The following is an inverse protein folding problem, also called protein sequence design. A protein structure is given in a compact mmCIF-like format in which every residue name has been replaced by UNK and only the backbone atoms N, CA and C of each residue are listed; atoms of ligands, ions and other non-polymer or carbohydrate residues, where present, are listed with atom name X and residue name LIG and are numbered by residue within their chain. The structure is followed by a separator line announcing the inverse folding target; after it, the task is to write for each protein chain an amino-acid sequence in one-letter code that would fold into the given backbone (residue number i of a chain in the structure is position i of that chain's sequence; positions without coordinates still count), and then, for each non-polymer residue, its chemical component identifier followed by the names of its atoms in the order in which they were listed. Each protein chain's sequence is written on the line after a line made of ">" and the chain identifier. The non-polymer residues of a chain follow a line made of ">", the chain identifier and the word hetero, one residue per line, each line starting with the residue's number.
data_IF_987010419293
#
_entry.id   IF_987010419293
#
_cell.length_a   1.000
_cell.length_b   1.000
_cell.length_c   1.000
_cell.angle_alpha   90.00
_cell.angle_beta   90.00
_cell.angle_gamma   90.00
#
_symmetry.space_group_name_H-M   'P 1'
#
loop_
_entity.id
_entity.type
_entity.pdbx_description
1 polymer ?
#
# COMPACT_ATOMS: atom_id res chain seq x y z
N UNK A 1 -58.14 -24.73 -67.63
CA UNK A 1 -58.33 -26.00 -67.56
C UNK A 1 -57.15 -26.47 -66.70
N UNK A 2 -57.20 -26.92 -65.20
CA UNK A 2 -56.03 -27.19 -64.58
C UNK A 2 -55.53 -28.92 -64.54
N UNK A 3 -53.89 -28.85 -64.65
CA UNK A 3 -53.03 -29.78 -64.33
C UNK A 3 -53.43 -30.08 -63.31
N UNK A 4 -53.57 -30.79 -62.48
CA UNK A 4 -52.93 -32.09 -61.14
C UNK A 4 -52.18 -32.40 -61.55
N UNK A 5 -50.72 -32.51 -60.59
CA UNK A 5 -50.04 -34.30 -60.37
C UNK A 5 -49.56 -34.11 -59.60
N UNK A 6 -49.33 -35.03 -58.19
CA UNK A 6 -49.80 -35.54 -57.33
C UNK A 6 -48.35 -35.65 -56.62
N UNK A 7 -48.56 -35.65 -55.10
CA UNK A 7 -48.08 -36.52 -53.73
C UNK A 7 -48.09 -37.71 -54.05
N UNK A 8 -46.69 -38.40 -54.04
CA UNK A 8 -46.45 -39.30 -53.32
C UNK A 8 -44.95 -40.00 -53.67
N UNK A 9 -44.03 -39.95 -52.95
CA UNK A 9 -42.78 -40.92 -53.17
C UNK A 9 -41.66 -40.77 -51.78
N UNK A 10 -42.33 -41.22 -51.32
CA UNK A 10 -41.22 -41.09 -49.82
C UNK A 10 -39.68 -42.33 -50.01
N UNK A 11 -38.74 -41.15 -48.98
CA UNK A 11 -37.92 -41.61 -48.17
C UNK A 11 -36.91 -42.57 -49.06
N UNK A 12 -35.70 -41.96 -48.85
CA UNK A 12 -34.33 -42.86 -48.47
C UNK A 12 -33.84 -41.92 -47.16
N UNK A 13 -33.47 -42.80 -46.36
CA UNK A 13 -33.12 -42.67 -45.19
C UNK A 13 -31.23 -41.89 -45.17
N UNK A 14 -30.98 -40.69 -44.41
CA UNK A 14 -29.89 -40.63 -44.16
C UNK A 14 -30.20 -40.44 -42.40
N UNK A 15 -29.44 -41.28 -41.60
CA UNK A 15 -29.22 -41.80 -39.77
C UNK A 15 -28.19 -41.22 -39.76
N UNK A 16 -27.85 -39.68 -39.43
CA UNK A 16 -27.03 -39.45 -38.62
C UNK A 16 -27.28 -38.89 -36.90
N UNK A 17 -27.48 -40.12 -36.21
CA UNK A 17 -27.88 -40.01 -34.65
C UNK A 17 -26.56 -39.61 -33.75
N UNK A 18 -26.42 -38.89 -33.09
CA UNK A 18 -25.47 -38.10 -32.23
C UNK A 18 -25.27 -36.75 -31.62
N UNK A 19 -26.02 -37.07 -30.35
CA UNK A 19 -25.83 -35.53 -29.63
C UNK A 19 -24.46 -35.71 -28.43
N UNK A 20 -23.93 -34.54 -28.23
CA UNK A 20 -22.77 -34.42 -27.22
C UNK A 20 -22.03 -33.59 -27.71
N UNK A 21 -21.54 -32.24 -27.32
CA UNK A 21 -20.37 -32.04 -27.05
C UNK A 21 -20.69 -30.38 -26.26
N UNK A 22 -21.29 -30.43 -25.12
CA UNK A 22 -21.12 -28.97 -24.42
C UNK A 22 -19.54 -28.94 -23.51
N UNK A 23 -18.51 -28.17 -23.93
CA UNK A 23 -17.58 -27.58 -23.21
C UNK A 23 -17.61 -26.16 -23.44
N UNK A 24 -18.08 -25.68 -22.16
CA UNK A 24 -17.22 -24.86 -21.26
C UNK A 24 -16.30 -24.33 -21.25
N UNK A 25 -16.44 -22.69 -20.71
CA UNK A 25 -15.67 -21.84 -21.20
C UNK A 25 -13.80 -22.16 -20.68
N UNK A 26 -13.18 -21.44 -22.12
CA UNK A 26 -11.83 -21.47 -21.57
C UNK A 26 -11.97 -19.94 -21.43
N UNK A 27 -12.43 -19.49 -20.16
CA UNK A 27 -11.75 -18.19 -19.57
C UNK A 27 -10.95 -18.79 -18.88
N UNK A 28 -9.74 -18.03 -19.35
CA UNK A 28 -8.02 -18.00 -20.01
C UNK A 28 -7.98 -18.22 -18.30
N UNK A 29 -7.59 -19.54 -17.69
CA UNK A 29 -7.60 -19.72 -16.16
C UNK A 29 -6.35 -18.82 -16.12
N UNK A 30 -6.35 -17.56 -15.44
CA UNK A 30 -5.43 -17.52 -14.73
C UNK A 30 -4.79 -18.19 -13.46
N UNK A 31 -3.73 -18.78 -14.46
CA UNK A 31 -2.88 -19.71 -13.48
C UNK A 31 -2.56 -19.78 -12.12
N UNK A 32 -2.69 -21.14 -10.88
CA UNK A 32 -2.17 -20.92 -10.11
C UNK A 32 -0.85 -20.27 -9.26
N UNK A 33 -0.10 -20.16 -10.26
CA UNK A 33 1.45 -19.52 -10.82
C UNK A 33 1.15 -17.70 -11.07
N UNK A 34 0.43 -17.71 -12.03
CA UNK A 34 -0.02 -16.51 -12.03
C UNK A 34 -0.68 -15.97 -11.72
N UNK A 35 -1.57 -16.49 -10.75
CA UNK A 35 -2.32 -15.63 -9.20
C UNK A 35 -1.43 -15.31 -8.28
N UNK A 36 -0.54 -16.46 -8.07
CA UNK A 36 0.58 -16.08 -7.03
C UNK A 36 1.56 -14.94 -7.57
N UNK A 37 2.09 -14.98 -8.74
CA UNK A 37 3.12 -13.59 -9.02
C UNK A 37 2.59 -12.39 -9.13
N UNK A 38 1.14 -12.08 -9.34
CA UNK A 38 0.63 -10.71 -9.21
C UNK A 38 -0.15 -10.86 -7.24
N UNK A 39 0.02 -12.15 -6.21
CA UNK A 39 -0.25 -11.76 -5.48
C UNK A 39 0.94 -11.30 -4.73
N UNK A 40 2.00 -12.18 -4.78
CA UNK A 40 3.49 -11.21 -4.41
C UNK A 40 3.73 -9.88 -4.91
N UNK A 41 3.92 -9.33 -6.30
CA UNK A 41 3.90 -8.14 -6.56
C UNK A 41 3.04 -6.94 -6.07
N UNK A 42 1.71 -7.56 -5.91
CA UNK A 42 0.87 -6.63 -5.08
C UNK A 42 0.74 -6.86 -3.72
N UNK A 43 1.41 -7.55 -2.95
CA UNK A 43 1.87 -7.79 -1.83
C UNK A 43 3.30 -7.07 -1.56
N UNK A 44 4.19 -6.79 -1.89
CA UNK A 44 5.75 -6.17 -2.02
C UNK A 44 5.05 -4.84 -1.92
N UNK A 45 4.34 -4.28 -3.15
CA UNK A 45 4.32 -2.98 -3.59
C UNK A 45 3.34 -2.32 -2.13
N UNK A 46 2.53 -3.16 -1.74
CA UNK A 46 1.80 -2.97 -0.74
C UNK A 46 2.49 -2.90 0.58
N UNK A 47 3.54 -3.36 0.36
CA UNK A 47 4.65 -3.89 2.34
C UNK A 47 5.56 -2.22 1.84
N UNK A 48 5.98 -2.31 0.73
CA UNK A 48 7.01 -0.80 0.49
C UNK A 48 6.16 0.29 0.78
N UNK A 49 5.01 0.41 0.40
CA UNK A 49 4.20 1.88 0.00
C UNK A 49 3.55 2.01 1.74
N UNK A 50 3.39 0.56 2.61
CA UNK A 50 3.08 0.79 4.09
C UNK A 50 4.02 1.16 4.69
N UNK A 51 5.48 1.08 4.33
CA UNK A 51 6.62 0.89 5.09
C UNK A 51 6.98 2.62 4.88
N UNK A 52 7.12 3.02 3.63
CA UNK A 52 6.95 4.40 3.23
C UNK A 52 6.31 5.45 4.21
N UNK A 53 5.38 5.07 4.48
CA UNK A 53 4.31 5.68 4.89
C UNK A 53 4.53 5.75 6.48
N UNK A 54 5.03 4.45 6.93
CA UNK A 54 5.09 4.53 8.71
C UNK A 54 6.32 5.25 8.67
N UNK A 55 7.77 5.32 7.97
CA UNK A 55 8.54 6.05 8.22
C UNK A 55 7.95 7.60 8.03
N UNK A 56 7.56 7.99 7.20
CA UNK A 56 6.81 9.35 6.88
C UNK A 56 6.15 9.54 8.48
N UNK A 57 5.39 8.60 9.00
CA UNK A 57 4.28 8.74 10.14
C UNK A 57 5.03 8.68 11.58
N UNK A 58 6.66 7.95 11.59
CA UNK A 58 7.33 7.84 12.34
C UNK A 58 8.05 9.48 12.75
N UNK A 59 8.70 9.76 11.65
CA UNK A 59 9.26 11.11 11.40
C UNK A 59 8.24 12.70 12.02
N UNK A 60 6.75 12.41 11.19
CA UNK A 60 5.96 13.00 11.70
C UNK A 60 5.56 12.97 13.30
N UNK A 61 6.01 12.20 14.11
CA UNK A 61 5.35 12.03 15.06
C UNK A 61 6.51 12.55 16.51
N UNK A 62 7.48 11.81 15.26
CA UNK A 62 8.76 12.76 16.57
C UNK A 62 9.12 14.03 16.46
N UNK A 63 8.87 14.59 15.11
CA UNK A 63 8.64 16.14 15.10
C UNK A 63 7.77 16.77 16.05
N UNK A 64 6.50 16.08 16.30
CA UNK A 64 5.23 16.50 16.95
C UNK A 64 5.73 16.45 18.38
N UNK A 65 6.42 15.52 18.87
CA UNK A 65 7.10 15.02 20.00
C UNK A 65 8.25 16.28 20.56
N UNK A 66 8.88 16.69 19.54
CA UNK A 66 10.14 17.51 19.65
C UNK A 66 9.79 18.96 20.43
N UNK A 67 8.63 19.50 19.29
CA UNK A 67 7.99 20.15 19.34
C UNK A 67 7.16 20.56 20.62
N UNK A 68 6.49 19.50 20.87
CA UNK A 68 5.79 19.09 22.54
C UNK A 68 7.35 19.96 23.42
N UNK A 69 8.09 19.24 23.41
CA UNK A 69 9.47 19.37 24.73
C UNK A 69 10.05 20.89 24.22
N UNK A 70 10.22 21.17 23.27
CA UNK A 70 10.53 22.73 22.74
C UNK A 70 9.37 23.93 23.30
N UNK A 71 8.13 23.31 23.79
CA UNK A 71 7.09 24.47 23.96
C UNK A 71 6.27 24.69 22.84
N UNK A 72 7.01 24.08 21.87
CA UNK A 72 5.67 24.69 20.29
C UNK A 72 4.67 24.17 20.28
N UNK A 73 3.54 24.95 20.49
CA UNK A 73 1.91 23.93 20.09
C UNK A 73 0.97 24.67 18.96
N UNK A 74 0.20 23.90 18.75
CA UNK A 74 -0.85 24.25 17.65
C UNK A 74 -0.16 23.94 16.24
N UNK A 75 -0.17 25.40 15.37
CA UNK A 75 -0.01 25.22 13.63
C UNK A 75 1.76 24.95 13.84
N UNK A 76 1.74 25.67 14.67
CA UNK A 76 3.81 25.94 14.78
C UNK A 76 4.42 24.36 14.86
N UNK A 77 3.43 23.51 16.09
CA UNK A 77 3.97 22.41 16.03
C UNK A 77 4.03 21.02 15.01
N UNK A 78 2.76 21.14 14.16
CA UNK A 78 2.46 20.68 13.24
C UNK A 78 3.35 21.39 11.88
N UNK A 79 3.91 22.58 11.45
CA UNK A 79 4.72 22.83 11.04
C UNK A 79 6.25 22.31 11.06
N UNK A 80 6.60 22.56 12.34
CA UNK A 80 8.04 21.89 12.84
C UNK A 80 7.98 20.71 12.37
N UNK A 81 6.97 19.33 12.82
CA UNK A 81 6.61 18.11 12.61
C UNK A 81 6.71 17.74 11.07
N UNK A 82 6.07 18.87 9.92
CA UNK A 82 6.13 18.70 8.56
C UNK A 82 8.16 19.53 8.45
N UNK A 83 8.42 19.83 8.75
CA UNK A 83 9.74 20.28 8.67
C UNK A 83 11.06 19.26 8.61
N UNK A 84 10.54 18.43 9.83
CA UNK A 84 11.57 17.41 10.14
C UNK A 84 11.34 16.13 9.23
N UNK A 85 9.88 16.29 9.55
CA UNK A 85 9.79 14.92 8.11
C UNK A 85 10.48 15.09 6.67
N UNK A 86 10.41 16.78 6.00
CA UNK A 86 11.00 16.97 4.98
C UNK A 86 12.70 16.91 4.79
N UNK A 87 13.39 17.29 5.75
CA UNK A 87 14.67 16.72 6.81
C UNK A 87 15.45 15.53 6.02
N UNK A 88 14.41 14.60 6.63
CA UNK A 88 14.42 13.31 6.56
C UNK A 88 14.70 12.75 4.65
N UNK A 89 13.93 13.56 3.71
CA UNK A 89 14.24 13.02 2.70
C UNK A 89 15.16 14.05 1.63
N UNK A 90 16.19 14.79 2.61
CA UNK A 90 18.03 15.52 2.15
C UNK A 90 18.60 14.22 2.30
N UNK A 91 18.36 13.41 3.47
CA UNK A 91 20.18 12.49 3.20
C UNK A 91 19.45 11.28 3.99
N UNK A 92 20.03 10.31 3.57
CA UNK A 92 19.49 8.61 4.01
C UNK A 92 20.21 7.95 5.31
N UNK A 93 18.75 8.74 6.45
CA UNK A 93 18.97 8.67 7.15
C UNK A 93 18.62 9.38 9.00
N UNK A 94 18.48 8.76 9.57
CA UNK A 94 18.18 9.77 11.26
C UNK A 94 19.12 10.92 11.25
N UNK A 95 20.15 10.34 10.80
CA UNK A 95 21.51 11.62 11.73
C UNK A 95 21.29 13.24 11.47
N UNK A 96 20.32 13.49 10.11
CA UNK A 96 20.11 15.27 9.98
C UNK A 96 19.05 15.43 11.49
N UNK A 97 18.35 14.62 11.42
CA UNK A 97 17.15 14.92 11.94
C UNK A 97 17.54 14.61 13.61
N UNK A 98 18.39 14.18 13.75
CA UNK A 98 19.12 13.87 15.08
C UNK A 98 19.84 15.41 15.73
N UNK A 99 20.47 15.88 14.97
CA UNK A 99 21.46 16.39 14.59
C UNK A 99 20.50 18.37 14.96
N UNK A 100 19.44 18.13 13.93
CA UNK A 100 18.50 19.65 13.73
C UNK A 100 17.49 19.33 15.50
N UNK A 101 17.10 18.56 15.90
CA UNK A 101 16.14 18.01 17.15
C UNK A 101 17.29 18.61 18.20
N UNK A 102 18.62 17.82 18.09
CA UNK A 102 19.31 18.31 19.05
C UNK A 102 19.96 19.61 19.21
N UNK A 103 19.99 20.32 18.30
CA UNK A 103 20.13 21.95 18.19
C UNK A 103 19.18 23.06 18.39
N UNK A 104 17.90 22.22 18.40
CA UNK A 104 16.68 22.79 18.36
C UNK A 104 16.75 22.71 20.62
N UNK A 105 16.73 21.56 20.66
CA UNK A 105 16.98 21.72 22.27
C UNK A 105 17.80 22.04 23.04
N UNK A 106 19.31 22.35 22.31
CA UNK A 106 20.32 22.80 22.93
C UNK A 106 20.07 24.58 22.85
N UNK A 107 19.62 25.00 21.80
CA UNK A 107 19.10 26.43 21.67
C UNK A 107 17.61 26.78 22.54
N UNK A 108 16.77 26.01 22.89
CA UNK A 108 15.35 26.04 23.88
C UNK A 108 16.03 25.45 25.35
N UNK A 109 17.26 25.13 25.82
CA UNK A 109 17.83 24.90 27.07
C UNK A 109 16.96 23.52 27.41
N UNK A 110 16.45 22.23 26.48
CA UNK A 110 15.62 21.52 26.69
C UNK A 110 16.93 20.20 27.26
N UNK A 111 16.92 19.70 28.37
CA UNK A 111 17.94 18.40 28.66
C UNK A 111 17.49 17.19 27.98
N UNK A 112 17.76 17.01 27.05
CA UNK A 112 17.34 15.62 25.93
C UNK A 112 18.54 15.14 25.72
N UNK A 113 19.09 14.27 25.70
CA UNK A 113 19.95 13.66 25.09
C UNK A 113 20.40 13.01 24.17
N UNK A 114 21.24 12.50 22.34
CA UNK A 114 20.59 11.89 21.52
C UNK A 114 20.48 10.53 21.79
N UNK A 115 20.37 10.04 22.90
CA UNK A 115 20.15 8.32 23.47
C UNK A 115 18.24 8.27 23.54
N UNK A 116 17.96 9.39 24.14
CA UNK A 116 16.27 9.44 24.47
C UNK A 116 15.86 9.86 22.87
N UNK A 117 16.67 10.95 22.26
CA UNK A 117 15.82 10.68 21.15
C UNK A 117 15.62 9.23 20.05
N UNK A 118 16.90 8.69 20.01
CA UNK A 118 17.28 7.48 19.49
C UNK A 118 15.95 6.25 20.31
N UNK A 119 15.88 6.60 21.32
CA UNK A 119 15.14 5.60 22.12
C UNK A 119 13.61 6.35 21.48
N UNK A 120 13.19 7.24 21.53
CA UNK A 120 11.98 7.66 21.52
C UNK A 120 11.47 7.19 19.71
N UNK A 121 12.94 7.15 18.92
CA UNK A 121 12.27 7.05 17.66
C UNK A 121 12.15 5.64 17.16
N UNK A 122 12.80 4.44 17.85
CA UNK A 122 12.54 3.15 18.05
C UNK A 122 11.16 2.97 18.42
N UNK A 123 10.45 3.63 19.36
CA UNK A 123 9.19 3.35 20.18
C UNK A 123 8.15 4.04 18.97
N UNK A 124 8.35 5.08 18.77
CA UNK A 124 7.47 5.97 17.60
C UNK A 124 6.98 4.69 16.41
N UNK A 125 8.33 4.16 15.96
CA UNK A 125 8.32 3.02 14.89
C UNK A 125 7.42 2.25 14.64
N UNK A 126 6.90 1.91 16.20
CA UNK A 126 6.08 0.88 16.33
C UNK A 126 4.90 1.26 16.88
N UNK A 127 4.34 2.48 16.95
CA UNK A 127 3.32 2.91 17.04
C UNK A 127 2.86 3.85 15.75
N UNK A 128 4.31 4.50 14.66
CA UNK A 128 3.70 5.10 13.35
C UNK A 128 3.33 3.02 12.55
N UNK A 129 3.97 1.99 12.58
CA UNK A 129 3.41 0.95 11.48
C UNK A 129 2.03 0.28 12.35
N UNK A 130 1.36 0.70 13.72
CA UNK A 130 0.53 0.14 13.85
C UNK A 130 -0.88 1.43 13.51
N UNK A 131 -0.51 2.38 13.46
CA UNK A 131 -1.12 4.09 12.81
C UNK A 131 -1.31 3.69 10.94
N UNK A 132 -0.61 3.62 10.34
CA UNK A 132 -0.56 2.86 9.42
C UNK A 132 -1.21 2.09 8.67
N UNK A 133 -1.29 0.40 9.84
CA UNK A 133 -1.99 -0.37 9.18
C UNK A 133 -3.77 -0.25 9.65
N UNK A 134 -3.64 0.63 10.67
CA UNK A 134 -5.31 1.51 10.93
C UNK A 134 -5.35 2.30 10.21
N UNK A 135 -5.02 2.82 9.00
CA UNK A 135 -5.57 4.04 8.20
C UNK A 135 -5.80 5.60 8.90
N UNK A 136 -5.39 5.25 9.23
CA UNK A 136 -4.82 7.22 10.35
C UNK A 136 -3.84 7.90 9.83
#
# INVERSE_FOLDING_TARGET
>A
MPIRAPYLGMRRRSRNEGPGSSQQGIGKGMSTLDKREEGFEKKFALDEEQKFKAEARRNRLLGLWAAEKLGITGEAATAYAKEVVAADFEEAGDADVLRKVMADFAAKNVAITEQAIRAKMSELIAVAAAEVKAGK
#
